data_IF_197909624775
#
_entry.id   IF_197909624775
#
_cell.length_a   1.000
_cell.length_b   1.000
_cell.length_c   1.000
_cell.angle_alpha   90.00
_cell.angle_beta   90.00
_cell.angle_gamma   90.00
#
_symmetry.space_group_name_H-M   'P 1'
#
loop_
_entity.id
_entity.type
_entity.pdbx_description
1 polymer ?
#
# COMPACT_ATOMS: atom_id res chain seq x y z
N UNK A 1 -10.62 -9.48 -1.63
CA UNK A 1 -10.37 -9.49 -3.51
C UNK A 1 -10.32 -7.68 -3.11
N UNK A 2 -9.26 -7.21 -3.43
CA UNK A 2 -8.37 -6.01 -3.62
C UNK A 2 -8.44 -5.49 -5.22
N UNK A 3 -8.71 -3.83 -5.33
CA UNK A 3 -9.07 -3.53 -6.19
C UNK A 3 -7.87 -2.89 -7.17
N UNK A 4 -6.33 -2.54 -5.84
CA UNK A 4 -5.37 -2.12 -5.85
C UNK A 4 -4.57 -2.96 -4.85
N UNK A 5 -3.33 -3.33 -5.53
CA UNK A 5 -1.98 -4.10 -4.75
C UNK A 5 -1.31 -3.05 -5.30
N UNK A 6 -0.14 -2.65 -4.06
CA UNK A 6 1.22 -2.08 -4.34
C UNK A 6 2.04 -2.79 -3.55
N UNK A 7 3.39 -3.08 -4.28
CA UNK A 7 4.71 -3.68 -3.73
C UNK A 7 5.40 -2.63 -3.29
N UNK A 8 6.06 -2.66 -1.67
CA UNK A 8 6.51 -1.56 -1.53
C UNK A 8 6.20 -0.76 -0.55
N UNK A 9 6.68 -0.37 1.04
CA UNK A 9 6.02 0.43 1.10
C UNK A 9 6.96 1.13 2.21
N UNK A 10 8.00 1.89 0.92
CA UNK A 10 8.57 2.84 1.04
C UNK A 10 7.95 3.79 1.24
N UNK A 11 9.12 5.42 1.23
CA UNK A 11 8.15 6.35 1.27
C UNK A 11 6.76 6.70 0.40
N UNK A 12 7.37 6.55 -1.24
CA UNK A 12 6.25 7.30 -2.30
C UNK A 12 4.94 5.99 -2.19
N UNK A 13 5.39 4.40 -2.10
CA UNK A 13 4.53 3.39 -1.33
C UNK A 13 3.17 4.00 -0.71
N UNK A 14 3.77 4.00 0.65
CA UNK A 14 2.78 4.59 1.77
C UNK A 14 2.36 5.56 1.73
N UNK A 15 2.83 6.40 0.78
CA UNK A 15 2.02 7.83 0.58
C UNK A 15 1.33 7.92 -0.66
N UNK A 16 1.24 6.57 -1.38
CA UNK A 16 0.46 6.48 -2.58
C UNK A 16 -0.99 5.75 -1.92
N UNK A 17 -0.41 4.62 -1.25
CA UNK A 17 -1.45 3.65 -0.32
C UNK A 17 -2.50 4.26 0.41
N UNK A 18 -1.64 5.30 0.97
CA UNK A 18 -2.24 6.76 2.15
C UNK A 18 -3.48 7.18 1.72
N UNK A 19 -3.12 7.61 0.03
CA UNK A 19 -4.24 8.61 -0.90
C UNK A 19 -5.42 7.95 -1.79
N UNK A 20 -5.06 6.67 -2.05
CA UNK A 20 -5.49 5.62 -3.10
C UNK A 20 -6.49 4.61 -2.09
N UNK A 21 -6.44 4.34 -0.77
CA UNK A 21 -7.36 4.14 0.50
C UNK A 21 -8.95 4.29 0.75
N UNK A 22 -8.61 5.72 0.40
CA UNK A 22 -9.87 6.13 0.54
C UNK A 22 -10.93 5.99 -0.43
N UNK A 23 -10.45 5.54 -1.90
CA UNK A 23 -11.03 5.76 -2.90
C UNK A 23 -11.46 3.98 -3.39
N UNK A 24 -10.45 3.08 -2.73
CA UNK A 24 -11.02 1.85 -3.08
C UNK A 24 -9.74 1.09 -2.14
N UNK A 25 -9.97 -0.29 -2.35
CA UNK A 25 -9.68 -1.57 -1.73
C UNK A 25 -8.36 -1.76 -1.69
N UNK A 26 -7.35 -1.39 -1.12
CA UNK A 26 -6.18 -1.56 -1.30
C UNK A 26 -5.20 -2.03 -0.28
N UNK A 27 -4.12 -2.91 -0.60
CA UNK A 27 -3.50 -3.81 -0.13
C UNK A 27 -2.16 -3.44 -0.59
N UNK A 28 -1.05 -3.09 0.70
CA UNK A 28 -0.16 -2.54 0.56
C UNK A 28 0.84 -3.46 1.19
N UNK A 29 1.78 -4.46 0.65
CA UNK A 29 3.05 -5.43 1.10
C UNK A 29 4.34 -4.63 1.03
N UNK A 30 4.99 -5.04 1.90
CA UNK A 30 6.14 -4.95 2.07
C UNK A 30 7.00 -5.64 2.39
N UNK A 31 8.14 -6.38 1.73
CA UNK A 31 9.12 -7.43 2.44
C UNK A 31 10.05 -7.32 3.51
N UNK A 32 10.12 -6.08 4.07
CA UNK A 32 9.87 -6.33 5.01
C UNK A 32 8.98 -6.22 6.22
N UNK A 33 9.62 -6.87 7.49
CA UNK A 33 8.89 -7.11 8.36
C UNK A 33 9.29 -5.35 9.37
N UNK A 34 8.08 -4.61 9.54
CA UNK A 34 8.61 -3.69 10.66
C UNK A 34 8.40 -4.41 12.15
N UNK A 35 9.35 -4.49 13.13
CA UNK A 35 8.94 -4.84 14.45
C UNK A 35 8.35 -3.85 15.26
#
# INVERSE_FOLDING_TARGET
MYDVIIIGAGISGATFASKISKYTKTLLIEAQDYH
#
